data_IF_201891215282
#
_entry.id   IF_201891215282
#
_cell.length_a   1.000
_cell.length_b   1.000
_cell.length_c   1.000
_cell.angle_alpha   90.00
_cell.angle_beta   90.00
_cell.angle_gamma   90.00
#
_symmetry.space_group_name_H-M   'P 1'
#
loop_
_entity.id
_entity.type
_entity.pdbx_description
1 polymer ?
#
# COMPACT_ATOMS: atom_id res chain seq x y z
N UNK A 1 7.85 7.07 -8.14
CA UNK A 1 7.63 6.97 -6.35
C UNK A 1 8.22 5.37 -6.17
N UNK A 2 9.27 5.51 -4.70
CA UNK A 2 10.00 4.76 -4.77
C UNK A 2 9.57 3.59 -3.84
N UNK A 3 9.31 2.48 -3.89
CA UNK A 3 8.77 1.62 -2.87
C UNK A 3 9.67 1.20 -2.19
N UNK A 4 9.44 0.21 -0.90
CA UNK A 4 10.41 -0.66 0.06
C UNK A 4 10.03 -2.16 0.07
N UNK A 5 10.64 -2.38 -0.05
CA UNK A 5 9.64 -4.08 0.55
C UNK A 5 10.21 -4.07 1.77
N UNK A 6 8.92 -5.29 2.19
CA UNK A 6 8.42 -4.67 3.52
C UNK A 6 8.08 -6.82 3.64
N UNK A 7 8.12 -7.04 5.00
CA UNK A 7 7.58 -8.68 5.44
C UNK A 7 6.05 -8.45 5.87
N UNK A 8 5.78 -9.23 4.65
CA UNK A 8 4.35 -9.59 4.90
C UNK A 8 3.99 -11.06 3.88
N UNK A 9 2.85 -11.24 3.95
CA UNK A 9 2.75 -12.42 3.48
C UNK A 9 2.14 -11.78 2.20
N UNK A 10 1.06 -11.11 2.53
CA UNK A 10 0.39 -9.99 0.84
C UNK A 10 1.07 -9.63 0.43
N UNK A 11 1.74 -8.43 0.94
CA UNK A 11 2.69 -7.07 0.26
C UNK A 11 3.82 -7.34 -0.01
N UNK A 12 4.14 -6.98 -1.27
CA UNK A 12 5.54 -7.08 -1.37
C UNK A 12 6.54 -6.29 -1.55
N UNK A 13 5.42 -4.93 -1.36
CA UNK A 13 6.31 -3.99 -1.25
C UNK A 13 5.32 -2.51 -1.49
N UNK A 14 6.18 -1.29 -0.76
CA UNK A 14 4.92 -0.39 -0.43
C UNK A 14 5.94 0.91 -0.27
N UNK A 15 5.45 2.31 -0.88
CA UNK A 15 5.96 3.05 -1.11
C UNK A 15 4.74 4.18 -0.62
N UNK A 16 5.31 5.82 -0.69
CA UNK A 16 4.00 6.82 -0.58
C UNK A 16 4.83 8.09 -1.17
N UNK A 17 4.26 8.63 -1.39
CA UNK A 17 4.58 9.64 -1.83
C UNK A 17 3.62 10.60 -1.16
N UNK A 18 4.35 11.55 -0.30
CA UNK A 18 3.71 12.50 0.68
C UNK A 18 3.10 13.68 -0.35
N UNK A 19 3.59 14.04 -1.27
CA UNK A 19 3.17 15.58 -2.33
C UNK A 19 2.01 15.19 -2.58
N UNK A 20 1.46 13.82 -2.90
CA UNK A 20 -0.06 13.93 -3.65
C UNK A 20 -0.48 12.77 -2.99
N UNK A 21 -0.38 12.64 -1.66
CA UNK A 21 -0.67 11.70 -0.79
C UNK A 21 -1.50 10.24 -1.74
N UNK A 22 -0.73 9.50 -2.19
CA UNK A 22 -0.83 8.40 -3.05
C UNK A 22 0.19 7.36 -2.35
N UNK A 23 -0.80 6.19 -1.90
CA UNK A 23 0.44 5.05 -1.26
C UNK A 23 0.44 4.05 -2.57
N UNK A 24 1.62 3.18 -2.99
CA UNK A 24 1.38 2.52 -3.61
C UNK A 24 1.61 1.18 -3.17
N UNK A 25 1.03 -0.22 -3.83
CA UNK A 25 1.61 -1.68 -2.84
C UNK A 25 1.73 -2.43 -4.12
N UNK A 26 2.67 -3.24 -4.28
CA UNK A 26 3.13 -4.14 -4.62
C UNK A 26 2.72 -5.42 -4.03
N UNK A 27 1.45 -6.24 -4.79
CA UNK A 27 1.04 -7.23 -3.70
C UNK A 27 1.93 -8.80 -4.09
N UNK A 28 2.44 -9.63 -3.51
CA UNK A 28 3.25 -10.50 -3.56
C UNK A 28 2.22 -11.74 -5.03
N UNK A 29 0.85 -11.75 -5.20
CA UNK A 29 0.09 -12.12 -5.65
C UNK A 29 0.10 -11.46 -7.39
N UNK A 30 0.85 -10.30 -7.51
CA UNK A 30 1.35 -9.76 -8.79
C UNK A 30 -0.35 -8.54 -8.63
N UNK A 31 0.63 -7.42 -9.26
CA UNK A 31 0.01 -6.14 -9.37
C UNK A 31 0.23 -5.36 -8.50
N UNK A 32 0.46 -4.16 -9.38
CA UNK A 32 1.08 -2.56 -8.45
C UNK A 32 -0.33 -1.63 -8.35
N UNK A 33 -0.67 -1.35 -6.82
CA UNK A 33 -1.77 -0.50 -6.88
C UNK A 33 -1.70 0.59 -5.93
N UNK A 34 -2.23 2.13 -6.73
CA UNK A 34 -2.10 2.77 -6.12
C UNK A 34 -3.35 3.49 -5.01
N UNK A 35 -3.21 3.91 -3.89
CA UNK A 35 -4.54 4.17 -3.47
C UNK A 35 -4.38 5.84 -2.33
N UNK A 36 -5.21 6.58 -2.73
CA UNK A 36 -5.55 7.78 -2.06
C UNK A 36 -5.46 7.58 -1.20
N UNK A 37 -4.48 8.07 0.00
CA UNK A 37 -4.80 8.37 1.74
C UNK A 37 -3.80 9.39 2.17
N UNK A 38 -4.49 9.40 3.24
CA UNK A 38 -3.88 10.68 3.88
C UNK A 38 -2.43 10.17 4.60
N UNK A 39 -1.67 10.91 4.90
CA UNK A 39 -0.25 10.19 5.46
C UNK A 39 -0.10 9.50 6.67
N UNK A 40 -1.12 9.75 7.54
CA UNK A 40 -1.08 8.86 8.65
C UNK A 40 -1.49 7.76 8.51
N UNK A 41 -2.35 7.44 7.53
CA UNK A 41 -2.65 5.73 7.04
C UNK A 41 -1.45 5.17 7.09
N UNK A 42 -0.44 5.90 5.55
CA UNK A 42 0.79 5.60 5.70
C UNK A 42 1.49 4.87 7.08
N UNK A 43 1.66 5.79 7.51
CA UNK A 43 2.16 5.52 9.08
C UNK A 43 1.88 4.57 9.74
N UNK A 44 0.37 4.40 9.56
CA UNK A 44 -0.09 3.00 10.58
C UNK A 44 0.34 2.29 9.99
N UNK A 45 -0.17 2.02 8.73
CA UNK A 45 0.12 0.78 8.10
C UNK A 45 1.78 0.12 8.24
N UNK A 46 2.48 0.80 8.02
CA UNK A 46 4.06 0.44 8.38
C UNK A 46 4.50 0.42 9.44
N UNK A 47 3.46 1.09 10.32
CA UNK A 47 3.69 0.46 12.37
C UNK A 47 2.75 -0.97 12.66
N UNK A 48 2.08 -1.27 11.87
CA UNK A 48 0.99 -2.36 12.17
C UNK A 48 1.73 -3.83 11.96
N UNK A 49 1.03 -5.15 13.19
CA UNK A 49 2.02 -5.70 13.16
C UNK A 49 1.86 -6.53 12.27
N UNK A 50 0.74 -6.79 11.37
CA UNK A 50 0.25 -7.17 9.81
C UNK A 50 0.04 -6.43 9.20
N UNK A 51 1.05 -5.97 8.11
CA UNK A 51 0.58 -5.44 7.15
C UNK A 51 -0.92 -5.62 5.86
N UNK A 52 -1.10 -6.74 5.75
CA UNK A 52 -1.98 -7.28 5.05
C UNK A 52 -3.15 -7.31 5.79
N UNK A 53 -2.90 -7.25 6.90
CA UNK A 53 -4.64 -7.55 8.00
C UNK A 53 -4.91 -5.84 8.15
N UNK A 54 -4.16 -4.78 8.24
CA UNK A 54 -4.38 -2.92 7.90
C UNK A 54 -4.85 -2.67 7.25
N UNK A 55 -3.97 -3.45 5.85
CA UNK A 55 -4.71 -3.27 3.89
C UNK A 55 -6.06 -3.60 4.00
N UNK A 56 -6.32 -4.88 4.52
CA UNK A 56 -7.67 -5.06 4.29
C UNK A 56 -8.87 -4.47 4.62
N UNK A 57 -8.61 -3.89 6.46
CA UNK A 57 -9.30 -3.41 7.18
C UNK A 57 -9.42 -1.76 7.14
N UNK A 58 -8.96 -1.62 7.01
CA UNK A 58 -8.32 0.17 6.50
C UNK A 58 -8.35 0.49 5.63
N UNK A 59 -7.27 -0.10 4.61
CA UNK A 59 -7.10 0.67 3.16
C UNK A 59 -7.91 0.74 2.29
N UNK A 60 -8.56 -1.14 2.16
CA UNK A 60 -9.37 -1.83 0.62
C UNK A 60 -10.44 -0.73 0.18
N UNK A 61 -11.54 -1.25 1.13
CA UNK A 61 -12.76 -0.38 0.97
C UNK A 61 -13.06 0.78 1.77
N UNK A 62 -12.03 1.67 1.93
CA UNK A 62 -12.07 3.11 3.11
C UNK A 62 -11.58 4.01 1.81
N UNK A 63 -10.76 3.81 1.14
CA UNK A 63 -10.18 4.63 0.32
C UNK A 63 -10.12 4.15 -1.27
N UNK A 64 -10.59 5.62 -2.38
CA UNK A 64 -10.01 5.20 -3.50
C UNK A 64 -8.71 4.45 -4.31
N UNK A 65 -9.07 3.40 -4.80
CA UNK A 65 -7.33 2.80 -5.15
C UNK A 65 -8.06 2.41 -6.66
N UNK A 66 -6.36 1.95 -7.30
CA UNK A 66 -6.40 1.68 -8.77
C UNK A 66 -5.18 0.98 -9.20
N UNK A 67 -5.82 -0.25 -10.23
CA UNK A 67 -4.57 -0.31 -10.81
C UNK A 67 -3.25 0.18 -11.35
N UNK A 68 -2.39 0.22 -11.37
CA UNK A 68 -1.44 0.81 -12.38
C UNK A 68 -0.39 -0.36 -13.22
N UNK A 69 -0.24 -1.17 -12.62
CA UNK A 69 0.85 -2.40 -13.41
C UNK A 69 0.66 -3.59 -13.19
N UNK A 70 1.25 -4.78 -13.79
CA UNK A 70 0.59 -6.05 -13.62
C UNK A 70 2.04 -5.92 -12.46
N UNK A 71 3.25 -5.95 -12.74
CA UNK A 71 4.32 -6.09 -12.01
C UNK A 71 5.66 -5.31 -12.17
N UNK A 72 6.11 -4.68 -11.26
CA UNK A 72 7.53 -3.75 -11.62
C UNK A 72 8.70 -4.67 -11.90
#
# INVERSE_FOLDING_TARGET
MRRQPVRSSSLESVGFDPATNQLEIEFREGGVYRYAVPRRIHAELMAADSLGAFFARRIRHAYPGWKVADRT
#
